data_IF_923425478138
#
_entry.id   IF_923425478138
#
_cell.length_a   1.000
_cell.length_b   1.000
_cell.length_c   1.000
_cell.angle_alpha   90.00
_cell.angle_beta   90.00
_cell.angle_gamma   90.00
#
_symmetry.space_group_name_H-M   'P 1'
#
loop_
_entity.id
_entity.type
_entity.pdbx_description
1 polymer ?
#
# COMPACT_ATOMS: atom_id res chain seq x y z
N UNK A 1 26.27 -7.14 33.26
CA UNK A 1 27.01 -7.55 32.13
C UNK A 1 28.14 -7.57 32.45
N UNK A 2 29.22 -7.84 30.89
CA UNK A 2 30.98 -7.65 31.06
C UNK A 2 31.57 -6.74 30.48
N UNK A 3 32.09 -5.88 30.96
CA UNK A 3 33.05 -4.81 30.51
C UNK A 3 33.97 -5.01 29.18
N UNK A 4 33.39 -4.50 28.05
CA UNK A 4 33.95 -5.01 26.85
C UNK A 4 35.66 -4.53 27.33
N UNK A 5 36.22 -3.60 27.90
CA UNK A 5 37.37 -3.10 27.63
C UNK A 5 38.23 -3.64 28.99
N UNK A 6 37.81 -4.38 29.97
CA UNK A 6 38.74 -5.09 31.04
C UNK A 6 37.85 -6.62 30.96
N UNK A 7 37.07 -7.01 31.23
CA UNK A 7 36.44 -7.84 31.30
C UNK A 7 35.51 -8.40 32.79
N UNK A 8 35.59 -7.37 33.16
CA UNK A 8 34.97 -7.48 34.44
C UNK A 8 33.71 -7.64 34.79
N UNK A 9 33.08 -8.39 35.44
CA UNK A 9 31.39 -8.44 35.45
C UNK A 9 31.36 -7.53 36.49
N UNK A 10 29.84 -6.34 35.76
CA UNK A 10 29.66 -5.49 36.42
C UNK A 10 28.04 -5.41 35.95
N UNK A 11 27.30 -4.22 36.79
CA UNK A 11 25.44 -4.44 36.89
C UNK A 11 25.18 -3.70 35.70
N UNK A 12 24.03 -3.70 34.82
CA UNK A 12 23.44 -3.43 33.53
C UNK A 12 23.30 -2.04 34.01
N UNK A 13 23.50 -1.42 35.09
CA UNK A 13 22.84 -0.17 35.07
C UNK A 13 23.98 0.96 35.70
N UNK A 14 25.25 0.66 35.76
CA UNK A 14 26.51 1.27 35.46
C UNK A 14 26.99 1.94 34.18
N UNK A 15 26.66 3.09 34.53
CA UNK A 15 27.59 3.62 32.98
C UNK A 15 28.70 4.04 32.71
N UNK A 16 29.55 3.39 34.03
CA UNK A 16 31.10 3.71 33.75
C UNK A 16 31.73 2.24 34.57
N UNK A 17 32.49 1.60 33.95
CA UNK A 17 33.06 0.41 34.50
C UNK A 17 33.77 0.73 36.40
N UNK A 18 33.79 0.41 37.34
CA UNK A 18 34.43 0.76 38.57
C UNK A 18 35.74 0.26 38.54
N UNK A 19 36.10 -0.56 37.41
CA UNK A 19 37.73 -1.44 37.67
C UNK A 19 38.50 -0.93 36.97
N UNK A 20 37.99 -0.41 35.29
CA UNK A 20 38.98 0.17 34.52
C UNK A 20 38.95 1.50 33.83
N UNK A 21 37.83 2.62 34.60
CA UNK A 21 37.10 3.85 34.48
C UNK A 21 36.71 3.94 33.18
N UNK A 22 36.41 2.67 32.76
CA UNK A 22 35.86 2.87 30.50
C UNK A 22 34.29 3.07 31.34
N UNK A 23 33.74 3.95 30.17
CA UNK A 23 32.36 4.07 29.93
C UNK A 23 31.71 3.63 29.59
N UNK A 24 30.47 2.85 29.46
CA UNK A 24 30.14 1.96 29.37
C UNK A 24 28.52 2.47 28.04
N UNK A 25 28.72 2.44 27.00
CA UNK A 25 27.60 3.07 26.24
C UNK A 25 26.27 2.53 26.18
N UNK A 26 25.40 2.31 27.78
CA UNK A 26 24.49 1.62 27.52
C UNK A 26 23.31 2.22 27.29
N UNK A 27 23.05 2.61 25.92
CA UNK A 27 22.17 3.25 25.43
C UNK A 27 20.41 2.63 25.64
N UNK A 28 20.16 3.10 26.39
CA UNK A 28 18.60 2.64 26.36
C UNK A 28 17.96 3.45 25.59
N UNK A 29 17.35 3.05 24.28
CA UNK A 29 16.43 3.21 23.04
C UNK A 29 14.93 3.32 23.73
N UNK A 30 14.90 4.67 24.33
CA UNK A 30 13.90 4.97 24.70
C UNK A 30 13.23 4.81 23.65
N UNK A 31 12.08 4.05 23.07
CA UNK A 31 11.63 4.31 21.57
C UNK A 31 9.91 4.68 22.44
N UNK A 32 10.20 6.45 21.73
CA UNK A 32 9.02 6.74 21.90
C UNK A 32 8.25 6.73 20.82
N UNK A 33 6.91 6.55 21.36
CA UNK A 33 5.93 5.83 20.74
C UNK A 33 5.48 6.81 19.70
N UNK A 34 5.51 7.84 19.95
CA UNK A 34 5.30 9.38 19.42
C UNK A 34 6.29 9.69 17.95
N UNK A 35 7.61 8.84 17.76
CA UNK A 35 8.29 8.92 16.98
C UNK A 35 7.81 7.79 15.46
N UNK A 36 7.06 6.61 16.46
CA UNK A 36 6.73 6.06 15.74
C UNK A 36 5.52 6.23 14.88
N UNK A 37 4.65 7.08 15.61
CA UNK A 37 3.27 7.64 14.87
C UNK A 37 3.64 9.18 14.55
N UNK A 38 4.58 9.67 14.37
CA UNK A 38 4.70 10.86 13.07
C UNK A 38 5.30 9.80 12.03
N UNK A 39 6.03 9.10 12.04
CA UNK A 39 6.82 8.21 10.82
C UNK A 39 5.41 7.21 10.09
N UNK A 40 4.61 6.86 10.66
CA UNK A 40 3.19 6.54 10.43
C UNK A 40 2.13 7.59 9.91
N UNK A 41 2.13 8.60 10.68
CA UNK A 41 1.38 9.96 10.18
C UNK A 41 2.09 10.42 9.00
N UNK A 42 3.23 10.52 8.63
CA UNK A 42 3.63 11.10 7.54
C UNK A 42 3.45 9.76 6.22
N UNK A 43 3.32 8.64 6.10
CA UNK A 43 3.09 7.75 5.14
C UNK A 43 1.51 7.37 4.96
N UNK A 44 0.86 8.42 5.97
CA UNK A 44 -0.80 8.34 6.06
C UNK A 44 -1.40 10.09 5.33
N UNK A 45 -0.41 10.63 5.24
CA UNK A 45 -0.43 12.16 5.09
C UNK A 45 -0.44 12.14 3.90
N UNK A 46 -1.05 11.67 3.02
CA UNK A 46 -1.13 12.31 1.42
C UNK A 46 -2.97 12.05 1.48
N UNK A 47 -3.90 12.06 2.64
CA UNK A 47 -4.99 12.15 3.00
C UNK A 47 -5.29 13.74 3.66
N UNK A 48 -3.93 14.49 4.29
CA UNK A 48 -3.99 16.32 4.35
C UNK A 48 -5.24 17.05 3.01
N UNK A 49 -6.43 17.22 3.88
CA UNK A 49 -7.13 17.49 3.11
C UNK A 49 -6.72 19.07 3.10
N UNK A 50 -6.60 19.67 1.86
CA UNK A 50 -6.63 20.89 1.52
C UNK A 50 -7.84 21.17 1.30
N UNK A 51 -8.22 22.56 1.76
CA UNK A 51 -9.74 23.21 2.35
C UNK A 51 -10.08 23.90 1.09
N UNK A 52 -9.40 23.67 -0.36
CA UNK A 52 -9.61 24.42 -1.37
C UNK A 52 -10.10 23.43 -2.85
N UNK A 53 -11.35 22.44 -2.06
CA UNK A 53 -12.45 21.99 -2.60
C UNK A 53 -11.52 21.25 -4.10
N UNK A 54 -10.01 21.16 -4.05
CA UNK A 54 -9.35 20.73 -5.51
C UNK A 54 -9.22 19.34 -5.34
N UNK A 55 -9.79 17.88 -6.27
CA UNK A 55 -9.90 17.06 -5.90
C UNK A 55 -8.20 16.52 -6.14
N UNK A 56 -7.67 16.30 -4.99
CA UNK A 56 -6.29 15.75 -4.80
C UNK A 56 -5.81 14.70 -5.99
N UNK A 57 -4.73 14.59 -6.47
CA UNK A 57 -4.48 13.94 -7.64
C UNK A 57 -4.21 11.94 -7.02
N UNK A 58 -3.68 12.43 -5.74
CA UNK A 58 -3.47 10.90 -5.04
C UNK A 58 -5.00 10.12 -4.76
N UNK A 59 -6.23 10.97 -4.51
CA UNK A 59 -7.59 10.34 -4.24
C UNK A 59 -8.08 9.70 -5.53
N UNK A 60 -7.72 10.24 -6.88
CA UNK A 60 -8.24 9.93 -7.83
C UNK A 60 -7.56 8.96 -8.32
N UNK A 61 -6.32 8.68 -8.21
CA UNK A 61 -5.06 7.40 -8.34
C UNK A 61 -5.44 6.35 -6.94
N UNK A 62 -6.51 6.58 -6.18
CA UNK A 62 -6.52 5.22 -4.86
C UNK A 62 -8.09 4.73 -5.44
N UNK A 63 -8.75 5.88 -6.13
CA UNK A 63 -10.09 5.26 -6.73
C UNK A 63 -9.78 4.56 -8.01
N UNK A 64 -8.58 4.03 -7.90
CA UNK A 64 -9.14 3.39 -9.66
C UNK A 64 -8.85 1.72 -8.70
N UNK A 65 -8.48 1.83 -7.77
CA UNK A 65 -9.28 0.89 -6.63
C UNK A 65 -10.46 0.35 -6.82
N UNK A 66 -11.52 -0.19 -7.83
CA UNK A 66 -12.51 -0.20 -7.35
C UNK A 66 -13.37 -0.43 -6.19
N UNK A 67 -13.16 -1.53 -5.44
CA UNK A 67 -13.02 -1.20 -3.83
C UNK A 67 -12.90 0.07 -3.17
N UNK A 68 -12.24 0.86 -3.34
CA UNK A 68 -11.41 1.77 -2.58
C UNK A 68 -11.95 3.48 -3.47
N UNK A 69 -12.16 3.02 -4.51
CA UNK A 69 -13.01 3.93 -4.94
C UNK A 69 -14.09 4.38 -4.41
N UNK A 70 -15.28 3.31 -4.38
CA UNK A 70 -16.60 2.88 -3.48
C UNK A 70 -16.13 3.98 -2.38
N UNK A 71 -15.38 3.23 -1.34
CA UNK A 71 -15.42 3.61 -0.03
C UNK A 71 -14.73 5.38 -0.24
N UNK A 72 -14.06 5.66 -0.75
CA UNK A 72 -13.83 6.74 -0.74
C UNK A 72 -14.98 7.65 -1.05
N UNK A 73 -15.32 7.36 -1.72
CA UNK A 73 -16.67 7.76 -2.39
C UNK A 73 -17.79 8.23 -1.31
N UNK A 74 -18.30 7.21 -0.87
CA UNK A 74 -18.99 6.88 0.73
C UNK A 74 -18.44 8.29 1.57
N UNK A 75 -17.21 7.85 1.93
CA UNK A 75 -16.46 8.63 3.15
C UNK A 75 -16.44 10.16 2.62
N UNK A 76 -16.55 10.64 1.27
CA UNK A 76 -16.28 12.08 0.88
C UNK A 76 -18.17 12.62 0.83
N UNK A 77 -19.05 11.24 0.74
CA UNK A 77 -20.69 12.07 1.00
C UNK A 77 -20.76 12.20 2.56
N UNK A 78 -19.86 11.67 3.57
CA UNK A 78 -20.39 11.66 4.90
C UNK A 78 -19.85 12.95 4.91
N UNK A 79 -18.79 13.38 4.50
CA UNK A 79 -18.01 14.44 5.21
C UNK A 79 -18.44 15.52 4.18
N UNK A 80 -19.88 15.59 3.25
CA UNK A 80 -20.67 16.95 2.76
C UNK A 80 -19.04 17.80 1.93
N UNK A 81 -18.41 16.64 1.11
CA UNK A 81 -17.67 17.39 -0.11
C UNK A 81 -17.89 17.06 -1.43
N UNK A 82 -19.12 17.25 -1.96
CA UNK A 82 -19.71 17.26 -2.78
C UNK A 82 -18.61 17.31 -4.27
N UNK A 83 -17.82 18.43 -4.19
CA UNK A 83 -16.87 18.12 -5.80
C UNK A 83 -15.94 16.82 -5.79
N UNK A 84 -15.41 16.99 -4.92
CA UNK A 84 -14.40 15.35 -4.81
C UNK A 84 -15.47 14.01 -4.28
N UNK A 85 -16.69 13.92 -4.05
CA UNK A 85 -17.35 12.95 -4.09
C UNK A 85 -17.73 12.78 -5.63
N UNK A 86 -18.54 13.68 -6.59
CA UNK A 86 -18.57 13.69 -7.79
C UNK A 86 -17.01 13.08 -8.93
N UNK A 87 -16.23 13.59 -8.57
CA UNK A 87 -14.69 13.15 -9.17
C UNK A 87 -14.24 11.71 -8.68
N UNK A 88 -14.36 11.10 -7.84
CA UNK A 88 -14.28 9.95 -6.77
C UNK A 88 -15.28 9.09 -7.57
N UNK A 89 -16.57 9.15 -7.62
CA UNK A 89 -17.56 8.25 -7.90
C UNK A 89 -17.27 8.30 -10.19
N UNK A 90 -17.29 9.43 -10.16
CA UNK A 90 -16.37 9.10 -11.82
C UNK A 90 -15.60 8.41 -12.33
N UNK A 91 -14.24 8.82 -12.01
CA UNK A 91 -13.60 7.49 -11.78
C UNK A 91 -13.56 6.50 -11.36
N UNK A 92 -14.27 6.42 -10.29
CA UNK A 92 -14.62 4.22 -10.01
C UNK A 92 -15.55 3.89 -11.26
N UNK A 93 -16.47 4.65 -11.36
CA UNK A 93 -17.64 4.14 -12.71
C UNK A 93 -16.70 3.85 -14.06
N UNK A 94 -15.36 4.51 -14.47
CA UNK A 94 -15.20 4.75 -15.86
C UNK A 94 -14.05 3.11 -15.10
N UNK A 95 -13.12 3.38 -14.63
CA UNK A 95 -12.38 1.84 -14.33
C UNK A 95 -13.11 0.89 -14.54
N UNK A 96 -13.96 0.86 -13.60
CA UNK A 96 -15.26 -0.26 -13.21
C UNK A 96 -15.68 -0.57 -15.25
N UNK A 97 -15.70 -0.25 -15.49
CA UNK A 97 -16.22 -0.26 -16.85
C UNK A 97 -15.13 -0.37 -18.16
N UNK A 98 -13.36 0.34 -17.65
CA UNK A 98 -12.45 -0.67 -18.50
C UNK A 98 -12.23 -2.18 -18.00
N UNK A 99 -12.35 -2.63 -16.72
CA UNK A 99 -12.24 -3.27 -16.32
C UNK A 99 -12.87 -4.94 -16.96
N UNK A 100 -14.52 -4.23 -17.05
CA UNK A 100 -15.64 -5.19 -17.44
C UNK A 100 -15.29 -5.32 -18.91
N UNK A 101 -15.01 -4.47 -20.02
CA UNK A 101 -14.69 -4.27 -21.34
C UNK A 101 -13.58 -5.12 -21.77
N UNK A 102 -12.75 -5.17 -20.60
CA UNK A 102 -11.29 -5.06 -20.60
C UNK A 102 -11.37 -7.33 -20.71
N UNK A 103 -12.31 -7.36 -19.74
CA UNK A 103 -12.69 -9.08 -19.39
C UNK A 103 -13.60 -9.74 -20.71
N UNK A 104 -14.41 -8.90 -21.14
CA UNK A 104 -14.89 -9.57 -22.06
C UNK A 104 -14.26 -9.42 -23.30
N UNK A 105 -13.43 -8.35 -23.98
CA UNK A 105 -12.32 -8.41 -25.08
C UNK A 105 -11.54 -9.43 -24.90
N UNK A 106 -10.64 -9.65 -23.31
CA UNK A 106 -9.79 -11.06 -23.13
C UNK A 106 -10.52 -12.11 -23.45
N UNK A 107 -11.98 -12.53 -23.20
CA UNK A 107 -12.44 -13.49 -23.57
C UNK A 107 -12.92 -13.79 -24.69
N UNK A 108 -13.45 -12.55 -25.46
CA UNK A 108 -13.45 -13.16 -26.90
C UNK A 108 -11.82 -13.68 -27.76
N UNK A 109 -10.72 -12.97 -27.57
CA UNK A 109 -9.63 -13.47 -27.92
C UNK A 109 -8.92 -14.41 -27.27
N UNK A 110 -9.59 -15.07 -26.21
CA UNK A 110 -9.09 -16.33 -25.65
C UNK A 110 -10.07 -17.39 -26.34
N UNK A 111 -10.97 -17.44 -26.44
CA UNK A 111 -12.47 -18.05 -27.37
C UNK A 111 -11.79 -18.15 -29.03
N UNK A 112 -11.60 -16.99 -29.31
CA UNK A 112 -11.46 -17.19 -31.10
C UNK A 112 -9.91 -17.67 -30.63
N UNK A 113 -9.17 -18.11 -29.91
CA UNK A 113 -7.54 -18.56 -30.10
C UNK A 113 -7.65 -19.80 -29.62
N UNK A 114 -8.92 -20.21 -29.02
CA UNK A 114 -8.80 -22.07 -28.73
C UNK A 114 -9.46 -22.46 -30.05
N UNK A 115 -10.12 -21.75 -30.98
CA UNK A 115 -10.85 -21.99 -32.45
C UNK A 115 -9.97 -22.56 -33.11
N UNK A 116 -8.71 -21.54 -33.30
CA UNK A 116 -7.97 -21.52 -33.96
C UNK A 116 -6.75 -22.51 -33.77
N UNK A 117 -6.75 -23.32 -32.66
CA UNK A 117 -5.83 -24.40 -32.62
C UNK A 117 -6.35 -25.88 -32.88
N UNK A 118 -7.90 -26.19 -33.63
CA UNK A 118 -8.21 -27.29 -33.43
C UNK A 118 -7.40 -27.82 -34.39
N UNK A 119 -6.31 -29.36 -34.67
CA UNK A 119 -5.80 -30.32 -35.30
C UNK A 119 -6.52 -30.49 -36.65
N UNK A 120 -6.32 -30.54 -37.44
CA UNK A 120 -7.07 -31.14 -38.89
C UNK A 120 -6.77 -32.66 -38.28
N UNK A 121 -7.98 -33.44 -38.32
CA UNK A 121 -7.87 -35.38 -37.70
C UNK A 121 -7.82 -35.31 -39.11
N UNK A 122 -6.57 -36.26 -39.04
CA UNK A 122 -6.08 -36.95 -40.01
C UNK A 122 -7.27 -38.06 -40.98
N UNK A 123 -7.05 -37.69 -42.11
CA UNK A 123 -8.69 -38.62 -42.79
C UNK A 123 -7.61 -40.05 -42.98
N UNK A 124 -8.09 -40.85 -42.00
CA UNK A 124 -7.45 -42.26 -42.38
C UNK A 124 -8.70 -42.89 -42.60
N UNK A 125 -9.40 -42.57 -43.76
CA UNK A 125 -10.40 -43.76 -44.41
C UNK A 125 -10.33 -43.30 -45.77
N UNK A 126 -9.42 -43.11 -46.98
CA UNK A 126 -9.28 -43.02 -47.82
C UNK A 126 -8.16 -44.13 -48.82
N UNK A 127 -8.60 -45.42 -49.64
CA UNK A 127 -8.19 -46.64 -49.63
C UNK A 127 -7.24 -47.25 -48.89
#
# INVERSE_FOLDING_TARGET
MICPHCGASISENEEKCPYCDSFLDTKKKNINIEDIQREIHDKISPLQSDPDDKPNAFMIILSLITPIGILLFIINLMMERPKSAKACFLAAFITMFIFVFGFIIFGFFEMHSMSSSMPDMPDFFVN
#
